data_IF_501369803744
#
_entry.id   IF_501369803744
#
_cell.length_a   1.000
_cell.length_b   1.000
_cell.length_c   1.000
_cell.angle_alpha   90.00
_cell.angle_beta   90.00
_cell.angle_gamma   90.00
#
_symmetry.space_group_name_H-M   'P 1'
#
loop_
_entity.id
_entity.type
_entity.pdbx_description
1 polymer ?
#
# COMPACT_ATOMS: atom_id res chain seq x y z
N UNK A 1 18.75 58.34 33.65
CA UNK A 1 18.75 56.93 33.19
C UNK A 1 17.51 56.81 32.73
N UNK A 2 17.23 56.79 31.10
CA UNK A 2 15.99 56.58 30.20
C UNK A 2 16.33 55.31 29.43
N UNK A 3 17.76 55.42 28.84
CA UNK A 3 17.91 54.52 27.58
C UNK A 3 18.26 53.06 28.17
N UNK A 4 18.63 52.58 29.47
CA UNK A 4 18.59 51.19 30.28
C UNK A 4 17.60 50.33 30.07
N UNK A 5 16.31 50.71 30.01
CA UNK A 5 15.28 50.26 30.01
C UNK A 5 14.49 49.92 28.49
N UNK A 6 15.19 50.78 27.85
CA UNK A 6 14.60 50.01 26.20
C UNK A 6 15.47 49.07 25.72
N UNK A 7 16.59 49.41 26.06
CA UNK A 7 17.85 48.08 25.50
C UNK A 7 17.22 46.33 26.18
N UNK A 8 16.99 46.71 27.12
CA UNK A 8 16.17 45.68 28.04
C UNK A 8 14.59 45.20 27.30
N UNK A 9 14.02 45.53 27.16
CA UNK A 9 12.97 45.48 26.72
C UNK A 9 12.99 45.17 25.18
N UNK A 10 14.14 45.69 24.42
CA UNK A 10 13.87 44.62 22.65
C UNK A 10 14.95 43.37 22.76
N UNK A 11 15.43 43.11 23.60
CA UNK A 11 16.00 42.02 23.95
C UNK A 11 15.14 40.67 24.52
N UNK A 12 13.74 40.83 25.26
CA UNK A 12 13.04 40.17 25.61
C UNK A 12 11.79 39.74 23.92
N UNK A 13 11.67 40.76 22.82
CA UNK A 13 11.02 40.28 22.04
C UNK A 13 11.61 39.72 21.01
N UNK A 14 13.28 40.04 21.24
CA UNK A 14 13.71 38.89 20.30
C UNK A 14 14.13 37.84 20.88
N UNK A 15 14.03 37.38 21.89
CA UNK A 15 13.59 36.06 22.16
C UNK A 15 12.45 35.15 22.68
N UNK A 16 11.19 35.83 22.51
CA UNK A 16 10.22 35.49 22.27
C UNK A 16 9.87 35.35 20.67
N UNK A 17 9.89 35.89 19.57
CA UNK A 17 10.38 35.68 18.60
C UNK A 17 11.24 34.60 17.61
N UNK A 18 11.74 34.38 18.76
CA UNK A 18 13.19 32.77 18.30
C UNK A 18 12.39 31.65 18.96
N UNK A 19 11.25 31.50 19.77
CA UNK A 19 11.04 30.40 20.56
C UNK A 19 9.55 30.07 20.11
N UNK A 20 8.60 30.47 18.53
CA UNK A 20 7.52 30.58 18.44
C UNK A 20 7.38 30.10 17.04
N UNK A 21 8.50 29.74 16.29
CA UNK A 21 8.91 29.33 15.41
C UNK A 21 8.95 27.53 15.14
N UNK A 22 9.92 27.38 15.77
CA UNK A 22 9.82 25.41 16.22
C UNK A 22 8.75 25.50 16.67
N UNK A 23 7.65 24.59 16.12
CA UNK A 23 6.59 23.23 16.56
C UNK A 23 5.76 22.99 15.28
N UNK A 24 5.71 23.94 14.27
CA UNK A 24 5.30 23.12 13.05
C UNK A 24 5.96 22.23 12.17
N UNK A 25 6.58 21.28 12.86
CA UNK A 25 6.65 19.67 12.02
C UNK A 25 5.41 19.13 11.53
N UNK A 26 4.61 19.58 10.78
CA UNK A 26 3.90 19.26 10.41
C UNK A 26 4.35 17.43 10.05
N UNK A 27 4.01 17.15 10.91
CA UNK A 27 4.23 15.03 10.63
C UNK A 27 3.48 14.55 9.18
N UNK A 28 4.17 15.20 8.21
CA UNK A 28 3.71 14.93 7.29
C UNK A 28 3.86 13.25 7.02
N UNK A 29 2.68 12.90 7.06
CA UNK A 29 2.10 11.45 7.54
C UNK A 29 2.13 10.63 6.03
N UNK A 30 3.94 10.78 5.62
CA UNK A 30 4.26 9.72 4.51
C UNK A 30 3.30 8.58 4.05
N UNK A 31 2.41 8.83 2.81
CA UNK A 31 1.50 8.00 2.52
C UNK A 31 2.33 6.40 2.06
N UNK A 32 1.64 5.46 2.56
CA UNK A 32 2.23 3.72 1.95
C UNK A 32 2.86 4.19 0.24
N UNK A 33 4.21 3.70 -0.29
CA UNK A 33 4.12 3.65 -1.42
C UNK A 33 4.35 2.24 -1.96
N UNK A 34 3.42 1.93 -3.55
CA UNK A 34 3.64 0.57 -3.99
C UNK A 34 4.46 0.66 -4.90
N UNK A 35 5.16 -0.60 -5.63
CA UNK A 35 6.11 -0.43 -6.77
C UNK A 35 5.65 -2.08 -6.99
N UNK A 36 5.61 -2.37 -8.47
CA UNK A 36 5.56 -3.05 -9.03
C UNK A 36 6.82 -3.58 -9.78
N UNK A 37 7.59 -4.95 -8.82
CA UNK A 37 9.10 -5.26 -9.71
C UNK A 37 8.35 -5.74 -10.44
N UNK A 38 8.01 -6.82 -10.70
CA UNK A 38 7.69 -7.81 -11.86
C UNK A 38 5.94 -8.40 -12.02
N UNK A 39 5.36 -8.99 -13.13
CA UNK A 39 4.45 -9.63 -13.30
C UNK A 39 4.91 -10.86 -13.88
N UNK A 40 4.40 -11.74 -13.64
CA UNK A 40 4.54 -13.36 -13.67
C UNK A 40 3.44 -13.91 -14.00
N UNK A 41 3.79 -14.63 -15.19
CA UNK A 41 1.62 -15.34 -14.90
C UNK A 41 1.50 -16.98 -14.89
N UNK A 42 0.43 -17.14 -14.42
CA UNK A 42 0.34 -18.83 -14.38
C UNK A 42 -1.29 -19.12 -14.56
N UNK A 43 -0.61 -20.37 -14.63
CA UNK A 43 -2.28 -21.04 -15.38
C UNK A 43 -2.58 -22.02 -13.58
N UNK A 44 -2.03 -22.14 -12.39
CA UNK A 44 -2.19 -22.69 -11.49
C UNK A 44 -1.03 -22.12 -10.26
N UNK A 45 -1.79 -21.70 -9.36
CA UNK A 45 -1.22 -21.32 -7.97
C UNK A 45 -1.86 -22.58 -7.47
N UNK A 46 -0.47 -23.26 -6.32
CA UNK A 46 -0.50 -24.43 -5.35
C UNK A 46 -0.08 -23.09 -3.89
N UNK A 47 -0.99 -23.51 -2.87
CA UNK A 47 -0.98 -23.12 -1.49
C UNK A 47 -2.20 -23.35 -0.68
N UNK A 48 -2.76 -23.12 0.24
CA UNK A 48 -3.19 -23.75 1.30
C UNK A 48 -4.52 -23.91 0.98
N UNK A 49 -5.10 -22.61 -0.19
CA UNK A 49 -5.80 -22.59 -0.80
C UNK A 49 -6.02 -22.53 -2.20
N UNK A 50 -4.80 -23.24 -3.13
CA UNK A 50 -4.43 -23.17 -4.59
C UNK A 50 -5.98 -23.02 -4.82
N UNK A 51 -5.17 -21.90 -6.20
CA UNK A 51 -5.97 -21.58 -7.25
C UNK A 51 -5.45 -22.36 -8.53
N UNK A 52 -6.57 -22.64 -9.56
CA UNK A 52 -6.60 -23.30 -10.81
C UNK A 52 -7.39 -22.45 -11.86
N UNK A 53 -6.79 -21.66 -12.98
CA UNK A 53 -7.53 -21.69 -13.77
C UNK A 53 -8.23 -22.66 -15.23
N UNK A 54 -7.90 -23.93 -14.86
CA UNK A 54 -8.60 -24.85 -15.38
C UNK A 54 -10.39 -24.82 -15.07
N UNK A 55 -11.04 -24.09 -16.24
CA UNK A 55 -12.36 -23.99 -16.16
C UNK A 55 -12.16 -24.39 -17.69
N UNK A 56 -13.79 -24.49 -18.49
CA UNK A 56 -13.84 -24.42 -19.65
C UNK A 56 -13.09 -23.00 -20.35
N UNK A 57 -13.17 -22.01 -19.49
CA UNK A 57 -12.30 -20.53 -20.05
C UNK A 57 -11.01 -20.16 -19.62
N UNK A 58 -10.49 -21.85 -19.37
CA UNK A 58 -9.02 -21.64 -19.56
C UNK A 58 -7.89 -21.07 -20.61
N UNK A 59 -8.31 -20.42 -21.54
CA UNK A 59 -8.43 -20.17 -22.71
C UNK A 59 -8.63 -18.75 -22.69
N UNK A 60 -9.04 -18.15 -21.37
CA UNK A 60 -9.57 -16.43 -21.44
C UNK A 60 -8.58 -16.05 -20.46
N UNK A 61 -8.54 -16.92 -19.25
CA UNK A 61 -7.99 -16.21 -18.03
C UNK A 61 -6.77 -16.65 -17.71
N UNK A 62 -5.93 -15.63 -17.00
CA UNK A 62 -4.26 -16.55 -16.60
C UNK A 62 -4.23 -15.73 -15.15
N UNK A 63 -3.98 -16.74 -14.05
CA UNK A 63 -3.40 -16.04 -12.83
C UNK A 63 -2.20 -14.99 -13.34
N UNK A 64 -2.28 -13.81 -12.53
CA UNK A 64 -1.52 -12.54 -12.78
C UNK A 64 -0.43 -12.88 -11.17
N UNK A 65 0.59 -13.07 -10.94
CA UNK A 65 1.55 -13.07 -10.06
C UNK A 65 2.03 -11.89 -9.70
N UNK A 66 2.09 -10.66 -9.37
CA UNK A 66 2.86 -8.99 -9.21
C UNK A 66 3.50 -9.30 -8.02
N UNK A 67 4.91 -8.95 -8.32
CA UNK A 67 5.81 -8.81 -6.97
C UNK A 67 5.49 -7.41 -6.69
N UNK A 68 5.14 -6.81 -5.72
CA UNK A 68 5.20 -5.18 -5.05
C UNK A 68 6.36 -5.40 -4.51
N UNK A 69 7.07 -4.17 -4.09
CA UNK A 69 8.11 -3.32 -3.34
C UNK A 69 6.75 -2.33 -2.58
N UNK A 70 6.78 -2.52 -1.58
CA UNK A 70 5.85 -1.70 -0.30
C UNK A 70 6.76 -1.11 0.69
N UNK A 71 6.76 0.31 0.83
CA UNK A 71 7.69 1.13 1.89
C UNK A 71 6.68 1.70 2.52
N UNK A 72 6.50 1.57 3.42
CA UNK A 72 5.46 1.61 4.30
C UNK A 72 5.93 2.78 5.68
N UNK A 73 5.41 3.77 6.04
CA UNK A 73 5.59 4.57 6.71
C UNK A 73 5.63 4.71 8.26
N UNK A 74 4.46 3.45 8.42
CA UNK A 74 3.99 3.11 10.00
C UNK A 74 3.40 1.60 9.90
N UNK A 75 3.65 0.92 10.84
CA UNK A 75 2.78 0.09 10.89
C UNK A 75 1.40 -0.37 10.60
N UNK A 76 1.01 -0.86 9.83
CA UNK A 76 -0.32 -0.84 9.08
C UNK A 76 -0.58 -2.09 8.95
N UNK A 77 -1.98 -2.44 8.67
CA UNK A 77 -2.96 -3.52 8.20
C UNK A 77 -2.65 -3.05 6.59
N UNK A 78 -2.18 -4.90 6.02
CA UNK A 78 -2.80 -4.71 4.33
C UNK A 78 -3.72 -5.88 4.05
N UNK A 79 -5.03 -5.18 3.63
CA UNK A 79 -5.85 -5.92 3.13
C UNK A 79 -6.11 -6.17 1.53
N UNK A 80 -5.84 -7.81 1.41
CA UNK A 80 -5.65 -7.93 -0.69
C UNK A 80 -6.76 -7.31 -0.97
N UNK A 81 -8.13 -7.08 -0.42
CA UNK A 81 -9.57 -6.26 -1.11
C UNK A 81 -8.64 -4.88 -0.87
N UNK A 82 -8.12 -4.46 -0.73
CA UNK A 82 -7.27 -2.63 -0.45
C UNK A 82 -6.55 -2.86 -2.12
N UNK A 83 -6.28 -3.96 -3.00
CA UNK A 83 -5.15 -3.82 -4.15
C UNK A 83 -6.37 -3.86 -5.25
N UNK A 84 -6.16 -3.32 -6.34
CA UNK A 84 -6.84 -3.72 -7.77
C UNK A 84 -5.84 -3.58 -8.94
N UNK A 85 -5.64 -4.26 -9.55
CA UNK A 85 -5.03 -4.21 -10.59
C UNK A 85 -5.67 -3.32 -11.77
N UNK A 86 -5.70 -2.28 -12.52
CA UNK A 86 -5.91 -1.93 -13.73
C UNK A 86 -5.05 -2.04 -14.74
N UNK A 87 -5.38 -2.43 -15.89
CA UNK A 87 -5.02 -2.74 -17.12
C UNK A 87 -5.76 -2.59 -18.58
N UNK A 88 -4.90 -2.75 -19.54
CA UNK A 88 -5.26 -2.78 -20.87
C UNK A 88 -5.67 -4.22 -21.25
N UNK A 89 -6.58 -4.18 -22.09
CA UNK A 89 -6.66 -5.02 -22.66
C UNK A 89 -7.85 -4.85 -24.09
N UNK A 90 -7.07 -4.97 -25.64
CA UNK A 90 -7.67 -4.69 -26.88
C UNK A 90 -8.30 -3.39 -26.78
N UNK A 91 -7.38 -2.35 -26.13
CA UNK A 91 -7.26 -1.03 -26.47
C UNK A 91 -8.83 -0.59 -25.32
N UNK A 92 -8.90 -1.22 -24.85
CA UNK A 92 -9.94 -1.12 -23.03
C UNK A 92 -9.42 -1.05 -21.91
N UNK A 93 -9.38 -0.35 -21.15
CA UNK A 93 -9.44 -0.20 -19.89
C UNK A 93 -10.04 -1.33 -18.73
N UNK A 94 -9.68 -2.13 -18.09
CA UNK A 94 -10.74 -3.30 -16.99
C UNK A 94 -9.32 -3.02 -15.85
N UNK A 95 -9.84 -3.77 -14.76
CA UNK A 95 -10.19 -3.93 -13.48
C UNK A 95 -9.85 -5.22 -12.77
N UNK A 96 -8.97 -5.63 -12.14
CA UNK A 96 -8.93 -7.19 -11.42
C UNK A 96 -9.40 -6.57 -9.67
N UNK A 97 -9.61 -7.38 -9.11
CA UNK A 97 -9.26 -7.15 -7.71
C UNK A 97 -8.63 -8.29 -7.16
N UNK A 98 -7.85 -7.95 -6.20
CA UNK A 98 -6.48 -8.95 -5.75
C UNK A 98 -7.41 -10.07 -4.89
N UNK A 99 -6.73 -11.92 -5.54
CA UNK A 99 -7.70 -12.68 -5.18
C UNK A 99 -6.65 -13.24 -3.80
N UNK A 100 -5.32 -13.03 -3.47
CA UNK A 100 -4.72 -13.51 -2.78
C UNK A 100 -3.51 -12.49 -2.62
N UNK A 101 -3.14 -12.70 -1.21
CA UNK A 101 -1.30 -12.23 -1.01
C UNK A 101 -0.60 -12.96 -0.53
N UNK A 102 1.17 -12.64 -0.27
CA UNK A 102 1.76 -13.67 0.10
C UNK A 102 2.26 -13.20 1.62
N UNK A 103 2.61 -13.89 2.41
CA UNK A 103 3.13 -13.33 3.43
C UNK A 103 5.01 -12.11 3.40
N UNK A 104 4.43 -10.99 4.09
CA UNK A 104 5.23 -10.01 3.66
C UNK A 104 6.82 -10.34 3.94
N UNK A 105 7.78 -9.83 3.01
CA UNK A 105 9.40 -10.66 3.62
C UNK A 105 10.44 -9.47 3.18
N UNK A 106 11.16 -9.23 4.48
CA UNK A 106 12.07 -8.09 3.76
C UNK A 106 13.16 -8.73 2.98
N UNK A 107 12.97 -9.47 2.32
CA UNK A 107 14.15 -9.44 0.89
C UNK A 107 12.69 -9.95 0.26
N UNK A 108 13.43 -9.88 -1.20
CA UNK A 108 12.77 -10.30 -2.43
C UNK A 108 12.84 -11.67 -2.90
N UNK A 109 13.53 -12.98 -2.58
CA UNK A 109 14.42 -13.84 -2.96
C UNK A 109 12.80 -14.90 -2.19
N UNK A 110 11.87 -14.46 -1.07
CA UNK A 110 11.28 -15.59 -0.69
C UNK A 110 9.89 -16.46 -1.19
N UNK A 111 10.11 -17.48 -1.20
CA UNK A 111 9.05 -18.23 -1.95
C UNK A 111 8.10 -18.12 -1.01
N UNK A 112 6.84 -17.83 -0.92
CA UNK A 112 5.94 -17.95 -0.12
C UNK A 112 4.50 -18.30 -0.69
N UNK A 113 4.04 -19.10 0.96
CA UNK A 113 2.66 -19.28 0.79
C UNK A 113 1.78 -19.09 0.43
N UNK A 114 1.02 -18.61 -0.22
CA UNK A 114 -0.84 -18.12 -0.80
C UNK A 114 -1.21 -18.01 0.14
N UNK A 115 -1.63 -17.25 0.87
CA UNK A 115 -2.93 -16.87 1.00
C UNK A 115 -4.21 -15.80 0.06
N UNK A 116 -5.36 -17.46 0.02
CA UNK A 116 -6.40 -16.89 -1.14
C UNK A 116 -7.54 -16.77 -0.27
N UNK A 117 -8.72 -15.64 -0.60
CA UNK A 117 -9.94 -15.22 0.00
C UNK A 117 -10.19 -13.93 0.04
N UNK A 118 -11.37 -13.65 -0.08
CA UNK A 118 -11.63 -12.11 0.21
C UNK A 118 -11.31 -11.25 0.92
N UNK A 119 -10.96 -11.50 2.17
CA UNK A 119 -10.81 -10.78 2.96
C UNK A 119 -9.09 -11.03 3.93
N UNK A 120 -8.49 -11.24 3.20
CA UNK A 120 -7.17 -11.56 3.26
C UNK A 120 -6.48 -10.70 3.81
N UNK A 121 -6.13 -10.69 5.76
CA UNK A 121 -5.38 -9.50 6.44
C UNK A 121 -4.25 -10.03 6.51
N UNK A 122 -3.17 -8.85 6.25
CA UNK A 122 -1.38 -9.50 6.95
C UNK A 122 -1.29 -8.01 7.84
N UNK A 123 -1.13 -7.70 8.55
CA UNK A 123 -0.22 -7.21 9.70
C UNK A 123 1.45 -6.88 9.62
N UNK A 124 1.61 -5.49 8.96
CA UNK A 124 3.00 -5.26 8.48
C UNK A 124 3.71 -4.00 9.00
N UNK A 125 4.82 -4.20 9.83
CA UNK A 125 6.25 -3.59 10.18
C UNK A 125 6.40 -2.42 9.52
N UNK A 126 6.52 -0.85 9.64
CA UNK A 126 7.01 0.16 8.81
C UNK A 126 8.43 -0.63 8.68
N UNK A 127 8.67 0.14 7.36
CA UNK A 127 9.93 -0.48 6.73
C UNK A 127 9.87 -0.64 4.72
N UNK A 128 10.59 -1.18 4.51
CA UNK A 128 10.66 -1.51 2.89
C UNK A 128 10.36 -3.26 2.90
N UNK A 129 9.59 -3.66 2.41
CA UNK A 129 8.86 -4.71 2.56
C UNK A 129 8.45 -5.33 0.83
N UNK A 130 8.48 -6.65 0.56
CA UNK A 130 8.29 -7.51 -0.77
C UNK A 130 7.43 -8.50 0.22
N UNK A 131 6.04 -8.45 -1.21
CA UNK A 131 4.75 -9.66 -1.45
C UNK A 131 4.58 -9.63 -2.73
N UNK A 132 3.93 -10.47 -2.66
CA UNK A 132 2.92 -10.90 -4.00
C UNK A 132 1.50 -11.22 -3.94
N UNK A 133 0.82 -10.28 -4.63
CA UNK A 133 -0.24 -10.15 -4.98
C UNK A 133 -0.85 -11.18 -6.15
N UNK A 134 -2.14 -12.19 -6.35
CA UNK A 134 -2.68 -12.51 -6.81
C UNK A 134 -4.01 -11.94 -7.63
N UNK A 135 -3.69 -12.36 -8.79
CA UNK A 135 -4.95 -11.65 -10.19
C UNK A 135 -5.36 -12.39 -10.85
N UNK A 136 -6.67 -12.32 -11.18
CA UNK A 136 -6.83 -13.39 -12.53
C UNK A 136 -7.67 -12.22 -13.36
N UNK A 137 -6.79 -12.11 -14.82
CA UNK A 137 -6.99 -11.23 -15.65
C UNK A 137 -7.38 -12.45 -16.40
N UNK A 138 -7.91 -11.79 -17.82
CA UNK A 138 -8.08 -12.04 -19.28
C UNK A 138 -6.83 -11.84 -19.67
N UNK A 139 -6.55 -12.83 -20.85
CA UNK A 139 -5.89 -12.91 -22.17
C UNK A 139 -5.41 -11.42 -22.56
N UNK A 140 -4.17 -10.93 -23.16
CA UNK A 140 -3.84 -10.10 -24.19
C UNK A 140 -3.67 -8.71 -23.45
N UNK A 141 -3.57 -8.97 -22.02
CA UNK A 141 -3.18 -7.90 -21.32
C UNK A 141 -1.94 -7.47 -21.64
N UNK A 142 -1.58 -5.59 -21.91
CA UNK A 142 -0.77 -4.98 -22.41
C UNK A 142 -0.13 -3.91 -21.71
N UNK A 143 -0.97 -3.53 -20.56
CA UNK A 143 -0.01 -2.88 -19.60
C UNK A 143 -0.48 -3.23 -18.53
N UNK A 144 -0.24 -2.79 -17.34
CA UNK A 144 -0.87 -2.58 -16.41
C UNK A 144 -0.16 -2.16 -15.20
N UNK A 145 -1.22 -1.67 -14.19
CA UNK A 145 -0.59 -0.63 -12.75
C UNK A 145 -1.70 -1.10 -11.78
N UNK A 146 -1.00 -0.93 -11.01
CA UNK A 146 -1.79 -1.32 -9.34
C UNK A 146 -1.81 0.17 -8.89
N UNK A 147 -3.05 -0.34 -8.24
CA UNK A 147 -4.22 0.63 -7.44
C UNK A 147 -4.58 0.06 -5.92
N UNK A 148 -3.97 1.09 -5.36
CA UNK A 148 -4.41 0.52 -3.64
C UNK A 148 -5.19 1.93 -3.18
N UNK A 149 -6.54 1.04 -2.67
CA UNK A 149 -7.48 1.80 -2.17
C UNK A 149 -7.10 2.24 -0.50
N UNK A 150 -6.74 3.40 -0.31
CA UNK A 150 -6.28 4.19 0.91
C UNK A 150 -7.54 4.05 2.24
N UNK A 151 -7.57 3.91 3.17
CA UNK A 151 -9.00 3.64 4.14
C UNK A 151 -9.51 5.34 4.03
N UNK A 152 -10.55 5.48 3.82
CA UNK A 152 -11.17 6.55 3.60
C UNK A 152 -11.80 7.57 4.42
N UNK A 153 -12.16 6.29 6.17
CA UNK A 153 -12.79 6.86 7.06
C UNK A 153 -11.34 6.74 8.17
N UNK A 154 -10.76 7.75 8.62
CA UNK A 154 -9.76 7.35 9.59
C UNK A 154 -10.33 6.80 11.12
N UNK A 155 -11.45 7.44 11.13
CA UNK A 155 -11.92 6.67 12.83
C UNK A 155 -13.48 7.40 12.63
N UNK A 156 -14.52 6.03 13.29
CA UNK A 156 -15.66 6.22 13.27
C UNK A 156 -16.05 5.76 14.70
N UNK A 157 -16.75 6.46 16.07
CA UNK A 157 -17.06 6.33 17.00
C UNK A 157 -18.21 6.07 17.14
N UNK A 158 -18.93 4.75 17.29
CA UNK A 158 -20.29 4.07 17.40
C UNK A 158 -20.18 4.62 19.31
N UNK A 159 -20.91 5.41 19.61
CA UNK A 159 -21.71 5.08 20.72
C UNK A 159 -23.02 5.24 20.82
N UNK A 160 -22.79 3.39 21.68
CA UNK A 160 -24.18 2.97 22.14
C UNK A 160 -24.77 3.88 23.35
N UNK A 161 -26.36 4.18 22.99
CA UNK A 161 -26.93 4.63 23.78
C UNK A 161 -27.56 3.37 24.64
#
# INVERSE_FOLDING_TARGET
>A
MRYLNIIRFMWLVFCLGFLASTHASAQESALPKFEILSVDFADKIEGVNGVSWKTKDASKWKGAMVLVRATLPRDIALWNADFSLAYLREGAEDRALSLGVTAPSSSNDNQSIWLVGEYVKTSVKKGTLYFRLLFALENEVTDISLLYKQPVVKSYSISRK
#
